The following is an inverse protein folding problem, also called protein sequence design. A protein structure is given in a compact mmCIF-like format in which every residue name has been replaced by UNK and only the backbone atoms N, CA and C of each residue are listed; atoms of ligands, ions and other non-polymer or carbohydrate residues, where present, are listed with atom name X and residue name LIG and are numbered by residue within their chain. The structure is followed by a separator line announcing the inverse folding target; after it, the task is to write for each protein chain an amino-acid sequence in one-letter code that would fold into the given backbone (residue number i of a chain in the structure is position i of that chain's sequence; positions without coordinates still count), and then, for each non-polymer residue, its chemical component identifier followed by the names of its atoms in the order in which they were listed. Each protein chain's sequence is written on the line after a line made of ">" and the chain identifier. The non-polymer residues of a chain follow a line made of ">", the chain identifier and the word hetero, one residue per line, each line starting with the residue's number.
data_IF_639588854751
#
_entry.id   IF_639588854751
#
_cell.length_a   1.000
_cell.length_b   1.000
_cell.length_c   1.000
_cell.angle_alpha   90.00
_cell.angle_beta   90.00
_cell.angle_gamma   90.00
#
_symmetry.space_group_name_H-M   'P 1'
#
loop_
_entity.id
_entity.type
_entity.pdbx_description
1 polymer ?
#
# COMPACT_ATOMS: atom_id res chain seq x y z
N UNK A 1 -18.38 1.38 6.87
CA UNK A 1 -19.04 0.45 7.33
C UNK A 1 -18.76 0.20 8.74
N UNK A 2 -19.18 0.61 9.89
CA UNK A 2 -18.99 0.80 10.79
C UNK A 2 -19.57 -0.86 11.94
N UNK A 3 -20.58 -0.99 11.20
CA UNK A 3 -21.44 -2.18 12.05
C UNK A 3 -21.05 -3.34 12.31
N UNK A 4 -20.15 -3.81 11.25
CA UNK A 4 -19.25 -4.71 11.21
C UNK A 4 -17.98 -5.18 11.27
N UNK A 5 -17.44 -4.23 11.99
CA UNK A 5 -15.62 -4.19 12.44
C UNK A 5 -15.73 -4.78 13.82
N UNK A 6 -14.37 -5.77 13.96
CA UNK A 6 -14.71 -6.10 15.62
C UNK A 6 -15.06 -5.07 16.76
N UNK A 7 -15.71 -4.99 17.73
CA UNK A 7 -15.93 -4.14 18.74
C UNK A 7 -14.60 -3.84 20.04
N UNK A 8 -14.23 -4.74 19.45
CA UNK A 8 -12.69 -4.56 20.10
C UNK A 8 -11.58 -3.47 19.70
N UNK A 9 -11.79 -3.44 18.33
CA UNK A 9 -10.77 -2.69 17.60
C UNK A 9 -11.11 -0.98 17.69
N UNK A 10 -9.93 -0.30 17.57
CA UNK A 10 -10.12 0.98 18.42
C UNK A 10 -10.98 1.97 17.37
N UNK A 11 -10.67 1.91 16.12
CA UNK A 11 -11.73 2.53 15.54
C UNK A 11 -13.53 2.14 16.16
N UNK A 12 -13.97 1.09 15.94
CA UNK A 12 -15.43 0.11 17.05
C UNK A 12 -15.60 1.44 18.07
N UNK A 13 -14.22 1.45 18.99
CA UNK A 13 -14.74 2.12 20.15
C UNK A 13 -15.00 3.05 19.95
N UNK A 14 -13.76 4.09 19.20
CA UNK A 14 -14.17 5.71 18.79
C UNK A 14 -15.36 5.96 18.63
N UNK A 15 -16.26 5.05 17.50
CA UNK A 15 -17.34 5.80 16.83
C UNK A 15 -18.46 5.40 16.99
N UNK A 16 -18.09 4.17 17.75
CA UNK A 16 -19.86 3.25 17.47
C UNK A 16 -20.70 4.57 18.29
N UNK A 17 -20.35 4.95 19.76
CA UNK A 17 -20.98 6.08 20.48
C UNK A 17 -21.39 7.26 20.13
N UNK A 18 -21.31 7.50 18.81
CA UNK A 18 -21.00 8.82 17.67
C UNK A 18 -21.74 8.32 16.41
N UNK A 19 -22.36 7.03 16.68
CA UNK A 19 -23.15 6.60 15.30
C UNK A 19 -24.35 6.29 15.65
N UNK A 20 -25.73 6.96 15.21
CA UNK A 20 -27.39 5.91 15.74
C UNK A 20 -27.62 4.81 14.20
N UNK A 21 -28.43 4.48 14.64
CA UNK A 21 -28.81 3.58 13.51
C UNK A 21 -28.52 2.54 13.13
N UNK A 22 -27.55 2.26 13.42
CA UNK A 22 -26.19 0.75 12.94
C UNK A 22 -27.28 -0.52 13.54
N UNK A 23 -27.07 -0.88 12.01
CA UNK A 23 -27.35 -2.35 12.14
C UNK A 23 -26.56 -3.34 13.13
N UNK A 24 -27.66 -3.92 13.69
CA UNK A 24 -26.35 -4.82 14.83
C UNK A 24 -26.81 -6.31 14.52
N UNK A 25 -25.34 -6.51 14.01
CA UNK A 25 -25.91 -8.08 12.88
C UNK A 25 -24.97 -8.68 14.40
N UNK A 26 -25.65 -9.75 14.75
CA UNK A 26 -25.89 -11.08 16.03
C UNK A 26 -25.43 -12.13 15.19
N UNK A 27 -24.37 -12.96 16.38
CA UNK A 27 -23.89 -14.41 15.86
C UNK A 27 -22.90 -14.57 16.34
N UNK A 28 -22.24 -15.59 16.31
CA UNK A 28 -20.94 -16.19 16.78
C UNK A 28 -19.88 -15.78 15.49
N UNK A 29 -20.25 -16.05 14.23
CA UNK A 29 -18.94 -15.76 13.04
C UNK A 29 -18.93 -14.40 13.13
N UNK A 30 -19.32 -13.14 14.03
CA UNK A 30 -18.74 -11.97 13.32
C UNK A 30 -17.63 -11.60 15.05
N UNK A 31 -18.26 -12.19 16.44
CA UNK A 31 -17.37 -12.15 17.07
C UNK A 31 -15.77 -12.98 16.92
N UNK A 32 -16.27 -14.07 16.09
CA UNK A 32 -14.95 -15.11 15.81
C UNK A 32 -14.03 -14.86 14.71
N UNK A 33 -14.47 -13.69 13.66
CA UNK A 33 -13.06 -13.10 13.10
C UNK A 33 -11.96 -13.25 13.41
N UNK A 34 -11.18 -14.30 13.72
CA UNK A 34 -10.08 -14.41 13.35
C UNK A 34 -8.94 -14.21 12.27
N UNK A 35 -8.38 -13.02 12.62
CA UNK A 35 -7.14 -12.78 11.09
C UNK A 35 -6.21 -14.16 11.84
N UNK A 36 -5.82 -14.68 10.53
CA UNK A 36 -5.19 -16.41 10.24
C UNK A 36 -4.36 -15.58 9.36
N UNK A 37 -3.02 -15.80 9.44
CA UNK A 37 -1.63 -15.63 8.75
C UNK A 37 -1.57 -16.49 7.77
N UNK A 38 -2.17 -16.20 6.51
CA UNK A 38 -2.02 -16.94 5.17
C UNK A 38 -0.83 -17.19 4.84
N UNK A 39 -0.05 -16.43 4.44
CA UNK A 39 1.19 -16.35 3.91
C UNK A 39 2.45 -15.46 4.70
N UNK A 40 3.56 -15.78 4.63
CA UNK A 40 4.82 -14.94 5.16
C UNK A 40 5.80 -15.24 3.83
N UNK A 41 6.21 -13.64 3.18
CA UNK A 41 7.22 -13.45 2.12
C UNK A 41 8.34 -12.81 2.44
N UNK A 42 9.51 -13.21 2.38
CA UNK A 42 10.50 -12.77 2.77
C UNK A 42 11.13 -11.61 1.77
N UNK A 43 11.40 -10.58 1.65
CA UNK A 43 10.94 -9.06 1.06
C UNK A 43 12.93 -8.95 1.56
N UNK A 44 13.76 -8.35 0.58
CA UNK A 44 14.96 -8.17 0.54
C UNK A 44 14.70 -6.45 1.00
N UNK A 45 14.06 -5.80 1.53
CA UNK A 45 14.79 -4.54 2.20
C UNK A 45 14.88 -4.66 3.53
N UNK A 46 15.87 -3.06 3.57
CA UNK A 46 16.54 -2.66 4.80
C UNK A 46 15.83 -1.68 4.85
N UNK A 47 15.32 -0.81 4.39
CA UNK A 47 14.91 0.63 5.11
C UNK A 47 13.42 1.40 3.98
N UNK A 48 12.72 0.40 4.10
CA UNK A 48 11.17 0.85 3.21
C UNK A 48 10.59 1.43 4.57
N UNK A 49 10.36 2.39 4.59
CA UNK A 49 8.97 3.66 5.76
C UNK A 49 7.77 2.83 5.24
N UNK A 50 7.58 2.58 3.82
CA UNK A 50 5.95 2.33 3.29
C UNK A 50 6.24 1.43 2.35
N UNK A 51 5.04 0.53 2.01
CA UNK A 51 4.91 -0.45 1.04
C UNK A 51 3.21 0.20 0.83
N UNK A 52 3.10 -0.05 -0.56
CA UNK A 52 1.85 -0.08 -1.36
C UNK A 52 0.80 -1.90 -1.40
N UNK A 53 -0.27 -1.16 -1.46
CA UNK A 53 -0.87 -2.81 -1.80
C UNK A 53 -2.32 -1.99 -3.29
N UNK A 54 -2.41 -2.93 -4.42
CA UNK A 54 -3.59 -2.62 -4.89
C UNK A 54 -4.87 -3.30 -4.39
N UNK A 55 -5.66 -2.13 -4.94
CA UNK A 55 -7.48 -2.12 -3.99
C UNK A 55 -7.91 -2.98 -4.24
N UNK A 56 -7.36 -4.92 -5.28
CA UNK A 56 -8.07 -6.08 -5.53
C UNK A 56 -7.28 -6.47 -4.26
N UNK A 57 -6.01 -6.00 -3.73
CA UNK A 57 -5.31 -7.34 -2.53
C UNK A 57 -4.42 -8.02 -3.35
N UNK A 58 -4.04 -7.91 -4.71
CA UNK A 58 -3.70 -9.04 -5.51
C UNK A 58 -1.70 -8.55 -5.59
N UNK A 59 -1.40 -7.25 -5.61
CA UNK A 59 0.01 -6.95 -6.01
C UNK A 59 0.12 -5.84 -4.84
N UNK A 60 1.03 -6.34 -4.00
CA UNK A 60 2.07 -5.20 -2.63
C UNK A 60 2.67 -4.61 -3.74
N UNK A 61 3.35 -3.94 -4.00
CA UNK A 61 4.35 -2.93 -4.07
C UNK A 61 5.31 -2.79 -2.95
N UNK A 62 6.74 -2.84 -3.17
CA UNK A 62 8.08 -2.85 -1.90
C UNK A 62 8.76 -2.17 -2.54
N UNK A 63 9.49 -0.84 -1.67
CA UNK A 63 10.46 -0.36 -2.47
C UNK A 63 11.73 -1.31 -1.32
N UNK A 64 12.83 -1.38 -2.31
CA UNK A 64 14.20 -1.92 -1.52
C UNK A 64 15.14 -0.95 -1.98
N UNK A 65 16.52 -1.85 -1.83
CA UNK A 65 17.67 -0.25 -1.61
C UNK A 65 17.58 0.84 -3.30
N UNK A 66 17.74 -0.01 -4.09
CA UNK A 66 17.53 1.11 -5.33
C UNK A 66 16.59 0.34 -6.49
N UNK A 67 15.35 -0.41 -5.98
CA UNK A 67 14.71 -1.34 -7.10
C UNK A 67 13.51 -1.02 -6.18
N UNK A 68 12.66 -0.72 -6.71
CA UNK A 68 10.74 -1.25 -6.54
C UNK A 68 10.03 -2.03 -7.27
N UNK A 69 9.69 -3.08 -6.35
CA UNK A 69 9.49 -4.60 -6.39
C UNK A 69 7.83 -4.75 -6.28
N UNK A 70 7.01 -4.91 -7.42
CA UNK A 70 5.61 -5.69 -7.30
C UNK A 70 5.46 -7.11 -7.10
N UNK A 71 4.58 -7.75 -6.58
CA UNK A 71 4.95 -8.96 -6.10
C UNK A 71 3.16 -9.90 -6.10
N UNK A 72 3.35 -10.69 -6.18
CA UNK A 72 2.09 -11.20 -6.92
C UNK A 72 1.77 -12.21 -5.49
N UNK A 73 0.34 -12.01 -4.44
CA UNK A 73 0.43 -12.25 -3.25
C UNK A 73 -0.47 -13.72 -3.10
N UNK A 74 -0.39 -14.48 -4.65
CA UNK A 74 -1.00 -15.71 -4.53
C UNK A 74 0.61 -16.93 -4.58
N UNK A 75 1.17 -16.03 -5.28
CA UNK A 75 2.52 -16.94 -5.63
C UNK A 75 3.72 -16.50 -4.78
N UNK A 76 3.53 -14.92 -4.13
CA UNK A 76 5.06 -14.94 -3.57
C UNK A 76 5.89 -14.45 -4.37
N UNK A 77 5.78 -14.32 -5.74
CA UNK A 77 6.88 -14.36 -6.52
C UNK A 77 6.86 -12.37 -7.07
N UNK A 78 8.23 -12.21 -7.72
CA UNK A 78 7.95 -10.81 -7.77
C UNK A 78 7.54 -10.93 -9.82
N UNK A 79 6.75 -10.13 -9.46
CA UNK A 79 5.78 -10.14 -11.22
C UNK A 79 6.25 -8.75 -12.09
N UNK A 80 6.52 -8.13 -11.37
CA UNK A 80 7.54 -6.49 -11.98
C UNK A 80 8.58 -6.16 -11.03
N UNK A 81 9.19 -5.48 -11.90
CA UNK A 81 10.62 -4.53 -11.16
C UNK A 81 10.45 -2.89 -11.80
N UNK A 82 10.56 -2.44 -11.19
CA UNK A 82 11.21 -0.72 -11.45
C UNK A 82 12.80 -0.56 -11.16
N UNK A 83 13.70 -0.83 -12.14
CA UNK A 83 14.93 -0.24 -11.79
C UNK A 83 15.58 0.91 -12.39
N UNK A 84 16.05 1.75 -11.74
CA UNK A 84 16.20 3.92 -12.49
C UNK A 84 16.63 4.30 -11.31
N UNK A 85 17.47 5.31 -11.74
CA UNK A 85 18.52 5.93 -11.44
C UNK A 85 17.38 6.62 -9.60
N UNK A 86 16.04 7.35 -10.12
CA UNK A 86 15.41 7.69 -9.35
C UNK A 86 14.98 6.74 -8.35
N UNK A 87 15.19 5.59 -8.13
CA UNK A 87 14.11 4.02 -7.24
C UNK A 87 15.54 4.18 -6.38
N UNK A 88 16.76 5.17 -6.25
CA UNK A 88 17.82 5.13 -5.08
C UNK A 88 17.21 5.53 -4.01
N UNK A 89 17.48 4.75 -2.93
CA UNK A 89 16.74 5.11 -1.44
C UNK A 89 15.50 5.90 -1.52
N UNK A 90 14.32 5.26 -1.85
CA UNK A 90 13.19 5.58 -1.82
C UNK A 90 12.37 4.39 -0.39
N UNK A 91 12.20 5.68 0.23
CA UNK A 91 11.28 5.82 1.56
C UNK A 91 9.75 5.42 1.52
N UNK A 92 9.02 6.54 0.50
CA UNK A 92 7.56 5.90 0.23
C UNK A 92 7.37 5.85 -1.06
N UNK A 93 6.01 4.55 -1.08
CA UNK A 93 5.43 4.45 -2.18
C UNK A 93 3.92 4.46 -2.08
N UNK A 94 3.12 4.95 -2.61
CA UNK A 94 1.66 4.79 -2.86
C UNK A 94 1.21 4.22 -4.16
N UNK A 95 0.29 2.87 -4.38
CA UNK A 95 -0.74 2.72 -5.48
C UNK A 95 -1.75 3.19 -5.33
N UNK A 96 -1.91 3.93 -6.62
CA UNK A 96 -3.70 4.68 -7.47
C UNK A 96 -4.61 3.27 -7.23
N UNK A 97 -5.60 4.08 -7.12
CA UNK A 97 -7.06 3.78 -6.26
C UNK A 97 -7.18 2.41 -8.15
N UNK A 98 -6.80 2.47 -9.20
CA UNK A 98 -7.18 1.88 -10.19
C UNK A 98 -5.79 1.02 -10.60
N UNK A 99 -4.96 0.81 -9.82
CA UNK A 99 -4.01 -0.43 -9.90
C UNK A 99 -2.93 0.03 -10.86
N UNK A 100 -3.19 1.15 -11.94
CA UNK A 100 -2.24 1.27 -12.83
C UNK A 100 -0.84 1.96 -12.81
N UNK A 101 -0.98 3.11 -11.66
CA UNK A 101 0.20 3.55 -11.70
C UNK A 101 0.89 3.12 -9.81
N UNK A 102 2.18 3.68 -9.73
CA UNK A 102 2.66 3.66 -8.31
C UNK A 102 3.43 5.76 -8.39
N UNK A 103 2.83 6.30 -7.42
CA UNK A 103 3.90 7.55 -6.71
C UNK A 103 4.98 6.65 -5.68
N UNK A 104 6.64 6.79 -6.04
CA UNK A 104 7.26 6.78 -5.31
C UNK A 104 8.28 8.09 -5.37
N UNK A 105 8.43 8.21 -3.60
CA UNK A 105 9.77 9.47 -3.85
C UNK A 105 10.77 9.05 -2.42
N UNK A 106 11.74 9.69 -2.49
CA UNK A 106 12.95 10.09 -1.44
C UNK A 106 12.34 10.88 -0.50
N UNK A 107 12.69 10.43 0.70
CA UNK A 107 12.34 11.55 1.56
C UNK A 107 11.54 12.68 1.34
N UNK A 108 12.30 14.06 1.60
CA UNK A 108 11.63 15.17 1.22
C UNK A 108 11.57 15.89 -0.06
N UNK A 109 12.32 14.84 -1.26
CA UNK A 109 12.87 15.12 -2.47
C UNK A 109 11.24 14.76 -3.39
N UNK A 110 11.41 15.56 -4.64
CA UNK A 110 10.13 15.42 -5.80
C UNK A 110 9.56 13.93 -5.46
N UNK A 111 8.32 13.68 -6.11
CA UNK A 111 7.73 12.37 -6.52
C UNK A 111 8.11 12.15 -7.59
N UNK A 112 8.03 11.09 -7.83
CA UNK A 112 8.07 10.23 -9.47
C UNK A 112 6.55 9.41 -9.15
N UNK A 113 6.29 9.15 -10.78
CA UNK A 113 5.26 8.73 -10.89
C UNK A 113 5.68 7.19 -11.89
N UNK A 114 5.40 5.87 -11.69
CA UNK A 114 6.04 4.71 -12.37
C UNK A 114 4.25 4.16 -12.57
N UNK A 115 4.32 3.97 -14.17
CA UNK A 115 3.50 2.85 -14.93
C UNK A 115 3.56 1.54 -14.62
N UNK A 116 2.60 0.47 -13.87
CA UNK A 116 2.99 -0.80 -13.06
C UNK A 116 2.12 -1.40 -14.47
N UNK A 117 3.57 -1.28 -15.73
CA UNK A 117 3.56 -2.37 -16.73
C UNK A 117 5.03 -2.25 -17.12
N UNK A 118 4.71 -3.84 -18.28
CA UNK A 118 6.51 -3.93 -18.77
C UNK A 118 6.81 -3.09 -19.58
N UNK A 119 8.36 -2.37 -19.24
CA UNK A 119 8.99 -1.00 -19.68
C UNK A 119 7.63 -0.20 -19.23
N UNK A 120 7.43 0.35 -18.28
CA UNK A 120 6.32 1.25 -18.02
C UNK A 120 7.56 2.25 -17.64
N UNK A 121 6.88 3.93 -18.08
CA UNK A 121 7.39 4.88 -18.12
C UNK A 121 7.77 5.62 -16.68
N UNK A 122 8.30 6.27 -15.99
CA UNK A 122 8.65 7.20 -15.05
C UNK A 122 8.46 8.58 -15.38
N UNK A 123 7.80 9.24 -14.81
CA UNK A 123 7.65 10.61 -14.70
C UNK A 123 7.67 11.49 -13.69
N UNK A 124 8.41 13.10 -14.00
CA UNK A 124 8.34 13.19 -12.67
C UNK A 124 7.06 14.04 -12.50
N UNK A 125 6.77 14.02 -11.11
CA UNK A 125 5.31 14.25 -10.38
C UNK A 125 5.00 15.73 -11.02
N UNK A 126 5.77 16.53 -10.42
CA UNK A 126 6.24 17.63 -10.30
C UNK A 126 7.31 18.58 -11.04
N UNK A 127 7.13 19.30 -12.00
CA UNK A 127 8.03 20.14 -13.12
C UNK A 127 9.47 20.82 -11.61
N UNK A 128 10.61 21.12 -11.80
CA UNK A 128 11.90 21.61 -11.13
C UNK A 128 11.37 22.63 -10.39
N UNK A 129 10.08 23.33 -10.57
CA UNK A 129 9.68 25.40 -10.14
C UNK A 129 9.72 25.39 -9.48
N UNK A 130 8.84 24.45 -7.75
CA UNK A 130 8.41 25.02 -7.29
C UNK A 130 9.14 24.84 -5.97
N UNK A 131 10.72 24.26 -5.96
CA UNK A 131 11.30 24.31 -4.86
C UNK A 131 12.22 25.47 -4.27
N UNK A 132 10.86 26.25 -3.58
CA UNK A 132 11.12 27.31 -2.57
C UNK A 132 9.79 28.16 -2.49
N UNK A 133 9.35 28.20 -1.63
CA UNK A 133 8.41 29.02 -0.89
C UNK A 133 9.31 29.26 0.70
#
# INVERSE_FOLDING_TARGET
>A
MLPFWPRSRPISIAYTSRTSGLVRPTGSGIDRRQLALIATWKLSTKQAESMGLTADGRRPVVPSENIIEVYDTTTGESVLSLTDERTKNVKYVAVSPDGTHVAFSRGNEIAYVWEMRDQGTVTQLLPDGISRI
#
